data_IF_772706220374
#
_entry.id   IF_772706220374
#
_cell.length_a   1.000
_cell.length_b   1.000
_cell.length_c   1.000
_cell.angle_alpha   90.00
_cell.angle_beta   90.00
_cell.angle_gamma   90.00
#
_symmetry.space_group_name_H-M   'P 1'
#
loop_
_entity.id
_entity.type
_entity.pdbx_description
1 polymer ?
#
# COMPACT_ATOMS: atom_id res chain seq x y z
N UNK A 1 10.33 -18.46 -4.70
CA UNK A 1 11.27 -18.17 -3.24
C UNK A 1 10.24 -16.65 -2.52
N UNK A 2 9.56 -16.92 -1.90
CA UNK A 2 8.88 -15.37 -1.33
C UNK A 2 9.56 -15.39 -0.13
N UNK A 3 10.24 -14.47 -0.63
CA UNK A 3 11.00 -13.14 0.52
C UNK A 3 10.06 -12.09 1.01
N UNK A 4 9.52 -12.43 2.28
CA UNK A 4 8.66 -11.97 3.06
C UNK A 4 10.15 -10.90 4.48
N UNK A 5 10.22 -9.46 4.33
CA UNK A 5 11.30 -9.22 4.94
C UNK A 5 10.56 -7.56 6.16
N UNK A 6 11.24 -7.81 7.36
CA UNK A 6 10.52 -7.21 8.21
C UNK A 6 11.24 -5.50 7.66
N UNK A 7 10.88 -4.48 7.73
CA UNK A 7 11.33 -3.32 7.73
C UNK A 7 11.03 -2.41 9.13
N UNK A 8 12.00 -1.46 8.93
CA UNK A 8 11.64 -0.19 10.15
C UNK A 8 10.61 0.05 10.47
N UNK A 9 10.47 -0.11 11.94
CA UNK A 9 9.41 -0.76 12.68
C UNK A 9 8.04 -0.25 12.16
N UNK A 10 7.73 0.28 11.23
CA UNK A 10 6.11 1.02 11.02
C UNK A 10 5.43 -0.08 9.58
N UNK A 11 5.84 -0.75 9.17
CA UNK A 11 5.71 -1.79 7.60
C UNK A 11 6.70 -3.26 7.33
N UNK A 12 5.94 -3.58 7.13
CA UNK A 12 6.35 -5.10 6.37
C UNK A 12 6.05 -5.12 4.77
N UNK A 13 7.32 -5.39 3.78
CA UNK A 13 7.32 -5.35 2.15
C UNK A 13 7.55 -7.35 1.82
N UNK A 14 6.99 -7.67 0.90
CA UNK A 14 7.23 -8.61 0.04
C UNK A 14 6.85 -8.60 -1.54
N UNK A 15 7.36 -9.24 -1.77
CA UNK A 15 7.30 -9.41 -3.44
C UNK A 15 6.49 -11.02 -3.92
N UNK A 16 4.63 -10.22 -4.08
CA UNK A 16 4.15 -11.77 -4.60
C UNK A 16 3.84 -11.78 -5.67
N UNK A 17 4.75 -12.49 -6.37
CA UNK A 17 4.14 -13.30 -7.82
C UNK A 17 3.84 -11.59 -8.95
N UNK A 18 5.15 -10.44 -8.60
CA UNK A 18 5.15 -9.24 -9.71
C UNK A 18 4.17 -8.32 -8.62
N UNK A 19 3.18 -8.73 -7.66
CA UNK A 19 2.97 -7.65 -6.64
C UNK A 19 3.72 -7.20 -5.67
N UNK A 20 3.70 -5.55 -5.67
CA UNK A 20 4.59 -5.62 -4.20
C UNK A 20 3.30 -5.16 -2.94
N UNK A 21 3.56 -5.79 -2.41
CA UNK A 21 2.29 -5.80 -0.70
C UNK A 21 3.15 -5.08 0.38
N UNK A 22 2.56 -4.00 0.78
CA UNK A 22 3.25 -3.81 1.89
C UNK A 22 2.00 -3.71 2.86
N UNK A 23 2.25 -4.09 3.92
CA UNK A 23 1.81 -3.86 5.37
C UNK A 23 1.71 -3.19 6.40
N UNK A 24 0.85 -2.51 6.72
CA UNK A 24 1.26 -1.27 8.01
C UNK A 24 1.29 -2.08 9.03
N UNK A 25 1.71 -1.75 9.96
CA UNK A 25 2.01 -2.19 11.24
C UNK A 25 1.44 -0.73 12.44
N UNK A 26 0.55 -1.70 13.12
CA UNK A 26 -0.63 -0.50 14.34
C UNK A 26 -0.14 0.33 15.07
N UNK A 27 1.44 0.62 14.72
CA UNK A 27 1.74 1.31 16.01
C UNK A 27 2.45 2.77 14.72
N UNK A 28 2.68 3.03 14.17
CA UNK A 28 3.22 4.23 13.47
C UNK A 28 2.76 4.31 12.07
N UNK A 29 1.26 3.92 11.41
CA UNK A 29 0.60 4.12 10.63
C UNK A 29 0.10 6.25 10.51
N UNK A 30 -0.17 6.37 11.62
CA UNK A 30 -0.15 8.05 12.04
C UNK A 30 1.36 8.78 12.23
N UNK A 31 2.35 7.98 12.02
CA UNK A 31 3.39 9.23 12.23
C UNK A 31 4.33 8.46 11.46
N UNK A 32 3.97 8.02 9.87
CA UNK A 32 5.22 7.63 8.87
C UNK A 32 5.97 8.74 8.64
N UNK A 33 7.36 8.79 8.71
CA UNK A 33 8.15 9.77 8.19
C UNK A 33 8.18 9.72 6.60
N UNK A 34 8.53 11.64 6.51
CA UNK A 34 7.65 12.00 5.07
C UNK A 34 8.48 10.58 3.74
N UNK A 35 9.41 10.31 4.07
CA UNK A 35 10.12 9.66 3.28
C UNK A 35 10.29 8.35 3.58
N UNK A 36 9.43 7.15 3.97
CA UNK A 36 9.21 5.59 4.14
C UNK A 36 9.41 5.19 2.69
N UNK A 37 8.87 5.62 1.67
CA UNK A 37 8.89 5.15 0.31
C UNK A 37 10.16 5.15 -0.12
N UNK A 38 11.04 5.75 0.17
CA UNK A 38 12.44 5.96 -0.47
C UNK A 38 13.02 4.37 0.05
N UNK A 39 12.90 4.03 1.16
CA UNK A 39 13.67 2.34 1.58
C UNK A 39 13.39 1.60 0.73
N UNK A 40 11.82 1.58 -0.01
CA UNK A 40 11.31 0.29 -0.11
C UNK A 40 11.73 0.44 -2.21
N UNK A 41 11.75 1.58 -2.45
CA UNK A 41 12.01 1.87 -3.85
C UNK A 41 13.60 1.38 -3.73
N UNK A 42 14.31 1.66 -3.03
CA UNK A 42 15.96 1.99 -2.88
C UNK A 42 16.39 -0.19 -3.18
N UNK A 43 15.05 -0.88 -2.18
CA UNK A 43 15.41 -2.25 -1.45
C UNK A 43 14.57 -3.33 -2.88
N UNK A 44 13.42 -2.94 -3.22
CA UNK A 44 12.57 -3.31 -4.31
C UNK A 44 13.07 -2.96 -5.63
N UNK A 45 13.66 -3.28 -6.86
CA UNK A 45 13.79 -2.86 -7.92
C UNK A 45 12.23 -3.47 -8.63
N UNK A 46 11.70 -2.95 -9.43
CA UNK A 46 10.46 -3.35 -10.25
C UNK A 46 11.30 -4.02 -12.01
N UNK A 47 10.35 -4.37 -12.27
CA UNK A 47 8.71 -3.73 -12.25
C UNK A 47 7.85 -4.56 -11.84
N UNK A 48 7.17 -3.89 -10.84
CA UNK A 48 5.49 -4.37 -10.47
C UNK A 48 4.71 -4.42 -11.57
N UNK A 49 3.93 -5.40 -11.68
CA UNK A 49 2.59 -5.76 -12.14
C UNK A 49 0.82 -5.14 -11.23
N UNK A 50 1.45 -4.67 -9.63
CA UNK A 50 0.33 -4.22 -8.81
C UNK A 50 1.20 -4.08 -7.37
N UNK A 51 0.36 -2.62 -6.61
CA UNK A 51 0.74 -2.59 -5.54
C UNK A 51 0.06 -2.14 -4.64
N UNK A 52 0.04 -3.10 -4.09
CA UNK A 52 -1.22 -3.19 -2.68
C UNK A 52 -0.78 -2.92 -1.36
N UNK A 53 -1.65 -2.18 -0.51
CA UNK A 53 -1.28 -1.19 0.64
C UNK A 53 -2.44 -2.00 1.64
N UNK A 54 -1.68 -3.15 2.38
CA UNK A 54 -2.49 -3.64 3.43
C UNK A 54 -3.16 -2.97 5.08
N UNK A 55 -3.94 -2.22 4.93
CA UNK A 55 -4.38 -1.29 6.43
C UNK A 55 -4.98 -2.00 7.42
N UNK A 56 -4.87 -3.18 7.49
CA UNK A 56 -5.58 -4.18 8.83
C UNK A 56 -5.24 -3.71 9.87
N UNK A 57 -4.15 -3.45 10.42
CA UNK A 57 -3.33 -2.89 11.30
C UNK A 57 -3.30 -1.42 11.64
N UNK A 58 -3.93 -0.63 10.14
CA UNK A 58 -3.92 0.87 10.42
C UNK A 58 -5.24 1.77 10.39
N UNK A 59 -5.96 1.74 11.19
CA UNK A 59 -7.19 2.54 11.55
C UNK A 59 -7.23 3.55 11.16
N UNK A 60 -5.93 4.63 10.61
CA UNK A 60 -5.68 5.66 10.22
C UNK A 60 -4.75 5.23 9.65
N UNK A 61 -4.89 6.73 8.86
CA UNK A 61 -3.29 6.84 7.59
C UNK A 61 -3.21 8.88 7.59
N UNK A 62 -2.30 8.98 7.67
CA UNK A 62 -1.81 10.39 7.78
C UNK A 62 -1.68 10.85 6.19
N UNK A 63 -1.44 11.75 5.81
CA UNK A 63 -1.52 12.52 4.72
C UNK A 63 0.30 12.22 4.05
N UNK A 64 0.94 12.14 4.73
CA UNK A 64 2.63 11.31 4.50
C UNK A 64 2.22 10.14 3.73
N UNK A 65 1.20 9.42 5.36
CA UNK A 65 1.21 7.97 4.65
C UNK A 65 0.68 8.04 2.51
N UNK A 66 -0.12 8.92 2.63
CA UNK A 66 -1.22 8.85 1.05
C UNK A 66 0.07 9.56 0.53
N UNK A 67 0.90 11.00 0.80
CA UNK A 67 1.87 11.27 -0.16
C UNK A 67 2.92 10.08 -0.78
N UNK A 68 3.44 9.49 0.15
CA UNK A 68 4.62 8.15 -0.31
C UNK A 68 3.88 7.14 -0.86
N UNK A 69 2.44 6.82 -0.87
CA UNK A 69 1.74 5.93 -1.58
C UNK A 69 1.75 6.41 -3.02
N UNK A 70 1.38 7.61 -3.54
CA UNK A 70 1.77 8.18 -4.58
C UNK A 70 2.99 8.22 -5.32
N UNK A 71 3.97 8.47 -4.15
CA UNK A 71 5.28 8.24 -4.80
C UNK A 71 5.72 6.74 -5.50
N UNK A 72 5.51 6.30 -4.53
CA UNK A 72 5.92 5.01 -5.27
C UNK A 72 4.75 4.34 -6.35
N UNK A 73 3.48 4.98 -6.32
CA UNK A 73 3.20 4.61 -7.66
C UNK A 73 3.41 5.54 -8.83
N UNK A 74 3.94 6.16 -8.71
CA UNK A 74 4.77 7.18 -9.83
C UNK A 74 6.28 6.41 -10.30
N UNK A 75 6.99 6.02 -9.06
CA UNK A 75 8.18 5.38 -9.50
C UNK A 75 8.05 3.90 -10.26
N UNK A 76 7.07 3.21 -9.45
CA UNK A 76 7.05 1.69 -10.23
C UNK A 76 5.70 1.58 -11.28
N UNK A 77 5.07 3.02 -12.11
CA UNK A 77 4.54 2.95 -12.97
C UNK A 77 5.06 2.70 -14.32
N UNK A 78 3.67 1.95 -14.72
CA UNK A 78 4.01 1.30 -15.77
C UNK A 78 2.49 0.80 -16.18
N UNK A 79 2.23 0.49 -17.81
CA UNK A 79 1.10 0.43 -18.24
C UNK A 79 0.27 -0.77 -17.63
N UNK A 80 0.90 -1.57 -16.83
CA UNK A 80 -0.06 -2.86 -16.17
C UNK A 80 -0.37 -2.12 -14.48
N UNK A 81 0.52 -1.06 -13.87
CA UNK A 81 0.18 -0.31 -12.57
C UNK A 81 -0.46 0.42 -12.57
N UNK A 82 -1.83 0.67 -12.75
CA UNK A 82 -2.44 1.85 -12.94
C UNK A 82 -3.15 1.91 -11.64
N UNK A 83 -3.38 1.47 -10.66
CA UNK A 83 -4.04 2.30 -9.10
C UNK A 83 -3.25 1.47 -8.41
N UNK A 84 -3.05 1.73 -6.80
CA UNK A 84 -2.59 0.93 -5.95
C UNK A 84 -3.94 0.60 -4.90
N UNK A 85 -4.26 -0.54 -4.82
CA UNK A 85 -5.30 -1.39 -3.73
C UNK A 85 -4.70 -1.17 -2.58
N UNK A 86 -5.80 -0.56 -1.83
CA UNK A 86 -6.06 -0.48 -0.74
C UNK A 86 -6.41 -1.69 -0.13
N UNK A 87 -5.99 -2.73 0.88
CA UNK A 87 -6.98 -3.90 1.21
C UNK A 87 -7.05 -3.56 2.64
N UNK A 88 -8.20 -4.14 3.11
CA UNK A 88 -8.71 -4.60 4.70
C UNK A 88 -9.01 -3.02 5.33
N UNK A 89 -9.26 -1.91 4.27
CA UNK A 89 -9.74 -0.49 4.67
C UNK A 89 -10.94 -0.56 5.71
N UNK A 90 -10.77 0.47 6.24
CA UNK A 90 -12.46 0.57 6.92
C UNK A 90 -12.52 1.79 6.09
N UNK A 91 -13.88 2.19 6.36
CA UNK A 91 -14.70 3.30 6.02
C UNK A 91 -13.88 4.80 6.62
N UNK A 92 -12.98 4.66 7.13
CA UNK A 92 -12.49 5.67 7.18
C UNK A 92 -11.52 6.21 6.24
N UNK A 93 -11.04 5.09 5.97
CA UNK A 93 -9.88 5.09 4.92
C UNK A 93 -10.54 5.41 3.61
N UNK A 94 -11.72 4.65 2.98
CA UNK A 94 -12.68 4.46 2.05
C UNK A 94 -12.96 5.98 2.11
N UNK A 95 -13.21 6.78 3.33
CA UNK A 95 -13.97 8.34 3.21
C UNK A 95 -12.88 9.29 2.54
N UNK A 96 -11.61 9.18 3.40
CA UNK A 96 -10.29 10.26 3.41
C UNK A 96 -10.00 9.78 2.12
N UNK A 97 -10.27 8.97 1.01
CA UNK A 97 -9.74 8.52 -0.59
C UNK A 97 -10.48 9.48 -1.25
N UNK A 98 -11.71 9.07 -0.67
CA UNK A 98 -13.12 10.21 -1.58
C UNK A 98 -12.97 11.40 -1.42
N UNK A 99 -13.15 11.28 -0.41
CA UNK A 99 -12.91 13.42 -0.28
C UNK A 99 -11.72 13.84 -0.47
N UNK A 100 -10.56 13.77 -0.85
CA UNK A 100 -9.38 13.96 -1.51
C UNK A 100 -9.21 13.94 -2.88
N UNK A 101 -10.29 13.08 -3.22
CA UNK A 101 -10.79 13.08 -5.00
C UNK A 101 -9.55 12.01 -5.25
N UNK A 102 -8.79 11.30 -4.65
CA UNK A 102 -7.89 10.08 -5.48
C UNK A 102 -8.70 8.88 -5.83
N UNK A 103 -9.34 9.08 -6.18
CA UNK A 103 -10.31 7.43 -6.67
C UNK A 103 -9.78 6.63 -7.93
N UNK A 104 -9.24 7.70 -8.54
CA UNK A 104 -8.51 7.64 -10.06
C UNK A 104 -6.93 7.16 -9.59
N UNK A 105 -6.50 7.08 -8.32
CA UNK A 105 -5.34 6.37 -8.07
C UNK A 105 -5.09 5.26 -7.29
N UNK A 106 -6.68 5.04 -6.46
CA UNK A 106 -6.34 3.89 -5.07
C UNK A 106 -8.25 3.33 -5.45
N UNK A 107 -7.83 2.09 -5.28
CA UNK A 107 -8.65 1.41 -5.35
C UNK A 107 -8.94 0.96 -3.83
N UNK A 108 -10.43 1.24 -3.06
CA UNK A 108 -10.35 1.05 -2.06
C UNK A 108 -11.43 -0.67 -1.66
N UNK A 109 -10.60 -1.91 -1.04
CA UNK A 109 -11.70 -2.44 -0.90
C UNK A 109 -11.30 -2.58 0.85
N UNK A 110 -12.83 -3.17 1.33
CA UNK A 110 -13.41 -3.09 2.71
C UNK A 110 -12.74 -4.48 3.45
N UNK A 111 -13.07 -4.71 4.63
CA UNK A 111 -12.35 -5.87 5.66
C UNK A 111 -13.59 -7.39 5.21
N UNK A 112 -15.15 -6.74 4.83
CA UNK A 112 -15.85 -7.74 4.60
C UNK A 112 -15.64 -8.62 3.25
N UNK A 113 -14.95 -7.79 2.59
CA UNK A 113 -14.66 -7.72 1.05
C UNK A 113 -14.07 -9.20 0.57
N UNK A 114 -14.16 -10.32 1.50
CA UNK A 114 -13.66 -11.82 1.58
C UNK A 114 -13.56 -12.40 0.39
N UNK A 115 -14.25 -11.69 -1.07
CA UNK A 115 -13.95 -11.90 -2.07
C UNK A 115 -12.82 -11.77 -2.75
N UNK A 116 -11.48 -12.41 -2.25
CA UNK A 116 -10.53 -11.61 -3.17
C UNK A 116 -9.48 -12.47 -1.93
N UNK A 117 -9.20 -13.34 -1.84
CA UNK A 117 -7.56 -13.86 -1.61
C UNK A 117 -7.31 -14.02 -2.96
N UNK A 118 -6.24 -13.28 -3.51
CA UNK A 118 -5.87 -14.12 -4.82
C UNK A 118 -5.32 -15.60 -4.71
N UNK A 119 -5.98 -16.16 -5.55
CA UNK A 119 -5.74 -17.46 -5.50
C UNK A 119 -5.07 -17.68 -6.84
N UNK A 120 -3.59 -16.94 -7.15
CA UNK A 120 -2.65 -18.08 -7.92
C UNK A 120 -1.91 -18.02 -6.77
#
# INVERSE_FOLDING_TARGET
>A
MDHSQTFHHSVDVENRQGILVIRLRKERAECMENNWWTEITRRFQGPFQGLWIDCFHAPHVSSSFIAGALQLHDHYRNDVLKQIILINCNDRIARLVEMMNLSSFFIVRGRDDTTSSPVI
#
